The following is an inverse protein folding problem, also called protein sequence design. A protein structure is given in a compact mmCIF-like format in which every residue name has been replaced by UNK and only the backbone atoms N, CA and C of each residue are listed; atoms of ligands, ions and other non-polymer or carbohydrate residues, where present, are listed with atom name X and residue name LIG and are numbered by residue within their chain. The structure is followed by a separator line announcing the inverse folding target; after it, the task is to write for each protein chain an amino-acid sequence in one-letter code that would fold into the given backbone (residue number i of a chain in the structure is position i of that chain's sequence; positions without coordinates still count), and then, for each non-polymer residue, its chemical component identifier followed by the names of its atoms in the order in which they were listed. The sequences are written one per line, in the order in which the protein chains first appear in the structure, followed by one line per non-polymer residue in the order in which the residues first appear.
data_IF_542031415130
#
_entry.id   IF_542031415130
#
_cell.length_a   1.000
_cell.length_b   1.000
_cell.length_c   1.000
_cell.angle_alpha   90.00
_cell.angle_beta   90.00
_cell.angle_gamma   90.00
#
_symmetry.space_group_name_H-M   'P 1'
#
loop_
_entity.id
_entity.type
_entity.pdbx_description
1 polymer ?
#
# COMPACT_ATOMS: atom_id res chain seq x y z
N UNK A 1 27.45 -18.78 -31.42
CA UNK A 1 28.87 -18.31 -30.78
C UNK A 1 27.93 -16.61 -29.77
N UNK A 2 28.95 -16.04 -29.26
CA UNK A 2 28.85 -14.73 -28.65
C UNK A 2 28.84 -14.11 -29.90
N UNK A 3 28.00 -12.49 -29.66
CA UNK A 3 28.58 -11.43 -30.80
C UNK A 3 29.73 -10.92 -30.91
N UNK A 4 30.09 -10.24 -31.99
CA UNK A 4 30.98 -9.35 -31.84
C UNK A 4 31.65 -8.53 -30.39
N UNK A 5 30.68 -8.23 -29.28
CA UNK A 5 30.84 -7.99 -27.85
C UNK A 5 30.75 -8.60 -26.96
N UNK A 6 31.04 -9.71 -27.51
CA UNK A 6 31.15 -10.99 -26.43
C UNK A 6 29.73 -11.60 -25.38
N UNK A 7 28.48 -11.04 -25.91
CA UNK A 7 27.31 -11.45 -25.43
C UNK A 7 26.56 -12.39 -25.82
N UNK A 8 26.46 -13.22 -24.78
CA UNK A 8 26.14 -14.83 -25.07
C UNK A 8 24.27 -14.43 -25.41
N UNK A 9 23.68 -15.06 -26.75
CA UNK A 9 22.50 -15.10 -26.89
C UNK A 9 21.68 -15.74 -26.12
N UNK A 10 21.86 -16.39 -25.24
CA UNK A 10 20.82 -16.95 -23.69
C UNK A 10 20.76 -15.89 -23.01
N UNK A 11 22.00 -15.30 -22.45
CA UNK A 11 21.84 -14.49 -21.49
C UNK A 11 20.93 -13.02 -21.86
N UNK A 12 20.78 -12.77 -23.13
CA UNK A 12 20.04 -11.20 -23.37
C UNK A 12 18.70 -12.01 -24.10
N UNK A 13 18.49 -13.14 -24.10
CA UNK A 13 17.03 -13.66 -24.35
C UNK A 13 16.85 -13.89 -22.56
N UNK A 14 17.25 -14.40 -21.66
CA UNK A 14 16.84 -14.13 -20.13
C UNK A 14 16.70 -12.79 -19.74
N UNK A 15 17.52 -11.58 -20.35
CA UNK A 15 17.28 -10.58 -19.63
C UNK A 15 15.73 -9.61 -20.52
N UNK A 16 15.78 -10.12 -21.47
CA UNK A 16 14.40 -9.84 -22.36
C UNK A 16 13.29 -10.20 -21.62
N UNK A 17 13.08 -11.40 -21.34
CA UNK A 17 12.01 -12.20 -20.34
C UNK A 17 12.23 -11.91 -19.44
N UNK A 18 12.87 -11.20 -18.86
CA UNK A 18 12.63 -10.45 -17.31
C UNK A 18 12.34 -9.34 -17.39
N UNK A 19 12.31 -8.90 -18.44
CA UNK A 19 11.67 -7.40 -18.92
C UNK A 19 10.18 -7.91 -19.09
N UNK A 20 10.21 -8.25 -19.82
CA UNK A 20 8.87 -9.19 -20.25
C UNK A 20 7.75 -8.87 -18.59
N UNK A 21 8.79 -10.02 -17.96
CA UNK A 21 7.74 -10.58 -16.56
C UNK A 21 7.54 -9.34 -15.46
N UNK A 22 8.63 -8.38 -15.62
CA UNK A 22 8.65 -7.12 -15.04
C UNK A 22 7.50 -6.40 -15.33
N UNK A 23 7.38 -6.13 -16.87
CA UNK A 23 6.06 -5.33 -17.27
C UNK A 23 4.74 -6.27 -17.47
N UNK A 24 4.23 -7.24 -17.42
CA UNK A 24 3.47 -7.99 -16.55
C UNK A 24 3.56 -8.53 -14.88
N UNK A 25 4.32 -8.30 -14.17
CA UNK A 25 4.26 -8.03 -12.70
C UNK A 25 3.39 -6.47 -12.51
N UNK A 26 4.13 -5.56 -13.24
CA UNK A 26 3.88 -3.95 -13.25
C UNK A 26 2.67 -3.85 -13.66
N UNK A 27 2.00 -4.56 -14.39
CA UNK A 27 0.46 -4.25 -14.62
C UNK A 27 -0.41 -4.70 -13.98
N UNK A 28 0.13 -6.28 -13.24
CA UNK A 28 -0.91 -6.86 -12.59
C UNK A 28 -0.76 -5.78 -11.42
N UNK A 29 0.22 -5.44 -11.04
CA UNK A 29 0.24 -4.80 -9.59
C UNK A 29 -0.88 -3.69 -9.22
N UNK A 30 -0.40 -2.96 -10.57
CA UNK A 30 -1.25 -2.12 -10.91
C UNK A 30 -2.76 -2.44 -10.64
N UNK A 31 -3.05 -3.02 -11.44
CA UNK A 31 -4.54 -3.93 -11.47
C UNK A 31 -4.83 -3.87 -10.29
N UNK A 32 -4.58 -4.89 -9.11
CA UNK A 32 -4.56 -5.45 -8.19
C UNK A 32 -4.72 -3.96 -7.15
N UNK A 33 -3.65 -3.44 -7.18
CA UNK A 33 -3.53 -1.89 -6.35
C UNK A 33 -4.81 -1.02 -6.54
N UNK A 34 -5.22 -0.73 -7.87
CA UNK A 34 -6.44 -0.24 -8.01
C UNK A 34 -8.13 -0.70 -7.53
N UNK A 35 -8.28 -2.17 -7.80
CA UNK A 35 -9.03 -2.78 -7.14
C UNK A 35 -9.28 -2.63 -5.43
N UNK A 36 -7.70 -2.37 -5.15
CA UNK A 36 -8.31 -1.98 -3.29
C UNK A 36 -7.92 -0.77 -3.10
N UNK A 37 -7.50 0.03 -3.73
CA UNK A 37 -7.94 1.68 -3.40
C UNK A 37 -9.22 1.93 -4.17
N UNK A 38 -9.95 1.44 -4.93
CA UNK A 38 -11.54 2.02 -5.08
C UNK A 38 -12.31 1.26 -3.84
N UNK A 39 -11.91 0.48 -3.34
CA UNK A 39 -12.52 0.09 -1.76
C UNK A 39 -12.01 1.11 -0.89
N UNK A 40 -10.82 1.37 -0.62
CA UNK A 40 -10.32 2.14 0.47
C UNK A 40 -11.08 3.61 0.78
N UNK A 41 -10.98 4.25 -0.58
CA UNK A 41 -10.98 5.67 -0.64
C UNK A 41 -12.69 5.92 -1.06
N UNK A 42 -14.22 5.37 -0.97
CA UNK A 42 -15.18 5.11 -0.32
C UNK A 42 -15.06 5.01 1.35
N UNK A 43 -14.34 3.66 1.82
CA UNK A 43 -14.49 3.48 2.98
C UNK A 43 -14.19 4.97 3.68
N UNK A 44 -12.70 5.68 3.56
CA UNK A 44 -12.07 6.75 3.92
C UNK A 44 -13.03 7.75 3.73
N UNK A 45 -14.00 8.16 2.90
CA UNK A 45 -14.88 8.91 2.36
C UNK A 45 -15.61 9.41 3.60
N UNK A 46 -16.48 7.89 3.96
CA UNK A 46 -17.14 7.49 5.37
C UNK A 46 -17.06 7.63 6.06
N UNK A 47 -15.98 7.45 6.64
CA UNK A 47 -15.42 7.53 8.00
C UNK A 47 -14.84 8.49 8.15
N UNK A 48 -14.76 10.12 7.39
CA UNK A 48 -14.40 11.41 7.42
C UNK A 48 -15.66 12.32 7.72
N UNK A 49 -16.93 11.76 6.60
CA UNK A 49 -18.52 12.01 7.27
C UNK A 49 -18.97 11.72 9.05
N UNK A 50 -18.95 10.58 9.17
CA UNK A 50 -18.92 9.91 10.32
C UNK A 50 -18.13 10.63 11.31
N UNK A 51 -17.17 10.64 11.33
CA UNK A 51 -16.32 11.62 12.15
C UNK A 51 -16.46 12.56 12.49
N UNK A 52 -17.29 13.47 11.19
CA UNK A 52 -17.91 15.12 11.56
C UNK A 52 -18.78 15.20 12.22
N UNK A 53 -19.71 13.93 11.60
CA UNK A 53 -21.24 13.46 12.15
C UNK A 53 -22.05 13.04 13.23
N UNK A 54 -20.38 13.04 14.16
CA UNK A 54 -20.55 12.17 15.20
C UNK A 54 -21.03 13.34 16.55
N UNK A 55 -22.48 12.41 16.83
CA UNK A 55 -23.05 13.17 18.10
C UNK A 55 -21.86 13.57 19.34
N UNK A 56 -22.29 14.45 19.64
CA UNK A 56 -21.14 15.19 20.97
C UNK A 56 -21.61 13.82 21.83
N UNK A 57 -20.71 13.99 23.09
CA UNK A 57 -20.88 13.35 24.26
C UNK A 57 -21.88 13.85 24.82
N UNK A 58 -22.67 12.96 25.31
CA UNK A 58 -23.71 13.30 26.40
C UNK A 58 -23.03 13.35 27.64
N UNK A 59 -23.59 14.81 28.27
CA UNK A 59 -23.09 15.19 29.40
C UNK A 59 -23.31 13.85 30.84
N UNK A 60 -22.24 13.81 31.89
CA UNK A 60 -22.26 12.48 32.68
C UNK A 60 -23.43 13.25 33.50
N UNK A 61 -24.36 12.07 33.69
CA UNK A 61 -25.81 12.12 34.56
C UNK A 61 -25.10 12.80 35.68
N UNK A 62 -25.94 13.99 36.76
CA UNK A 62 -25.38 14.65 37.47
C UNK A 62 -26.46 13.62 38.52
N UNK A 63 -26.31 13.76 39.92
CA UNK A 63 -26.96 12.92 41.16
C UNK A 63 -28.03 13.82 41.21
N UNK A 64 -29.13 12.94 40.80
CA UNK A 64 -30.30 14.16 40.71
C UNK A 64 -30.60 13.84 42.39
N UNK A 65 -30.66 14.61 43.07
CA UNK A 65 -31.21 15.18 44.43
C UNK A 65 -32.76 14.36 44.15
N UNK A 66 -33.75 13.56 44.81
CA UNK A 66 -35.20 13.74 44.58
C UNK A 66 -35.89 14.61 45.62
N UNK A 67 -35.96 15.55 45.41
CA UNK A 67 -36.90 16.72 45.61
C UNK A 67 -38.19 16.38 45.09
N UNK A 68 -39.63 16.78 46.11
CA UNK A 68 -41.05 16.24 45.57
C UNK A 68 -40.89 17.01 43.82
N UNK A 69 -41.01 16.39 42.68
CA UNK A 69 -41.75 16.53 41.46
C UNK A 69 -43.06 17.08 41.32
N UNK A 70 -43.51 17.86 40.87
CA UNK A 70 -45.17 17.13 40.13
C UNK A 70 -45.12 16.60 39.35
N UNK A 71 -46.29 16.33 38.55
CA UNK A 71 -46.49 15.26 37.73
C UNK A 71 -45.63 15.66 36.05
N UNK A 72 -46.29 16.90 35.80
CA UNK A 72 -45.90 18.05 34.77
C UNK A 72 -43.53 17.66 34.48
N UNK A 73 -43.68 17.90 35.74
CA UNK A 73 -41.73 17.69 35.90
C UNK A 73 -41.23 16.73 35.65
N UNK A 74 -42.48 15.18 36.08
CA UNK A 74 -42.08 13.91 36.21
C UNK A 74 -41.81 13.32 34.30
N UNK A 75 -42.92 13.50 33.65
CA UNK A 75 -43.21 13.86 32.17
C UNK A 75 -41.84 14.32 31.66
N UNK A 76 -41.47 15.71 32.02
CA UNK A 76 -40.28 16.32 30.93
C UNK A 76 -39.33 15.41 31.22
N UNK A 77 -38.57 15.55 32.80
CA UNK A 77 -37.40 14.48 32.90
C UNK A 77 -37.46 13.35 32.15
N UNK A 78 -38.93 12.21 32.46
CA UNK A 78 -38.63 11.34 31.10
C UNK A 78 -38.46 11.38 30.13
N UNK A 79 -39.12 12.40 29.17
CA UNK A 79 -38.91 12.87 27.86
C UNK A 79 -37.06 13.10 27.90
N UNK A 80 -36.59 14.19 28.65
CA UNK A 80 -35.30 14.64 28.69
C UNK A 80 -34.46 13.27 28.64
N UNK A 81 -34.38 12.24 29.72
CA UNK A 81 -33.85 11.01 29.57
C UNK A 81 -34.19 10.02 28.93
N UNK A 82 -35.07 9.58 27.73
CA UNK A 82 -35.40 9.14 26.70
C UNK A 82 -35.05 9.52 25.64
N UNK A 83 -34.92 10.92 25.49
CA UNK A 83 -33.92 11.75 24.46
C UNK A 83 -32.21 11.97 24.55
N UNK A 84 -31.80 11.77 25.95
CA UNK A 84 -30.02 11.78 26.36
C UNK A 84 -30.35 9.88 25.38
N UNK A 85 -31.07 8.48 26.05
CA UNK A 85 -30.77 7.41 25.64
C UNK A 85 -30.91 7.74 23.93
N UNK A 86 -31.45 7.92 23.39
CA UNK A 86 -31.53 7.28 22.04
C UNK A 86 -30.14 8.30 21.84
N UNK A 87 -29.90 9.49 22.19
CA UNK A 87 -28.54 10.08 21.69
C UNK A 87 -27.16 9.38 21.96
N UNK A 88 -27.30 8.51 23.19
CA UNK A 88 -26.04 7.60 23.21
C UNK A 88 -26.58 6.85 22.65
N UNK A 89 -27.57 5.78 22.39
CA UNK A 89 -27.77 4.45 21.55
C UNK A 89 -26.95 4.95 20.00
N UNK A 90 -27.28 6.14 19.37
CA UNK A 90 -27.34 6.73 18.08
C UNK A 90 -25.96 6.87 18.21
N UNK A 91 -25.10 7.31 19.18
CA UNK A 91 -23.58 7.65 19.24
C UNK A 91 -22.68 6.20 18.95
N UNK A 92 -23.02 5.47 20.35
CA UNK A 92 -22.41 3.69 20.11
C UNK A 92 -22.59 3.50 18.94
N UNK A 93 -23.98 3.21 18.38
CA UNK A 93 -23.75 3.16 16.78
C UNK A 93 -23.23 3.32 15.56
N UNK A 94 -22.89 4.75 15.71
CA UNK A 94 -21.68 5.56 14.88
C UNK A 94 -20.66 5.43 15.33
N UNK A 95 -20.08 5.01 16.11
CA UNK A 95 -18.41 4.68 16.78
C UNK A 95 -18.84 3.46 16.35
N UNK A 96 -19.46 2.28 16.49
CA UNK A 96 -18.98 0.74 15.88
C UNK A 96 -19.06 0.56 14.53
N UNK A 97 -19.61 1.29 13.84
CA UNK A 97 -19.76 1.70 12.63
C UNK A 97 -18.31 2.25 12.27
N UNK A 98 -17.65 3.19 12.26
CA UNK A 98 -16.58 3.48 12.16
C UNK A 98 -15.60 3.09 12.64
N UNK A 99 -15.84 2.15 13.82
CA UNK A 99 -14.81 1.04 14.11
C UNK A 99 -14.85 -0.02 13.14
N UNK A 100 -15.54 -0.21 12.23
CA UNK A 100 -15.65 -1.48 11.25
C UNK A 100 -15.11 -0.57 9.71
N UNK A 101 -15.65 0.54 9.64
CA UNK A 101 -14.26 0.72 8.69
C UNK A 101 -13.17 1.17 8.54
N UNK A 102 -12.99 1.71 10.17
CA UNK A 102 -11.67 1.75 10.10
C UNK A 102 -10.32 0.09 9.68
N UNK A 103 -11.09 -0.66 10.39
CA UNK A 103 -10.70 -2.41 10.40
C UNK A 103 -10.26 -2.56 9.08
N UNK A 104 -11.87 -2.11 8.13
CA UNK A 104 -11.34 -2.71 6.78
C UNK A 104 -10.82 -1.77 6.28
N UNK A 105 -10.54 -0.77 6.39
CA UNK A 105 -9.35 0.52 5.57
C UNK A 105 -8.16 -0.56 5.93
N UNK A 106 -7.98 -0.85 6.98
CA UNK A 106 -6.38 -0.86 7.71
C UNK A 106 -6.05 -2.57 7.11
N UNK A 107 -7.37 -3.63 7.13
CA UNK A 107 -7.07 -4.62 6.31
C UNK A 107 -6.81 -4.43 4.95
N UNK A 108 -7.56 -3.50 4.06
CA UNK A 108 -7.32 -3.36 2.56
C UNK A 108 -5.98 -2.50 2.15
N UNK A 109 -5.34 -1.69 3.41
CA UNK A 109 -4.19 -1.39 3.28
C UNK A 109 -3.13 -2.41 3.54
N UNK A 110 -3.15 -2.81 4.40
CA UNK A 110 -1.82 -3.69 4.84
C UNK A 110 -2.06 -5.10 3.62
N UNK A 111 -3.20 -5.37 2.81
CA UNK A 111 -3.04 -6.36 1.87
C UNK A 111 -2.31 -5.78 0.41
N UNK A 112 -2.09 -4.33 0.35
CA UNK A 112 -1.44 -3.62 -0.43
C UNK A 112 -0.83 -3.46 -0.44
N UNK A 113 -0.08 -3.28 0.94
CA UNK A 113 1.55 -3.40 0.90
C UNK A 113 1.81 -4.79 0.83
N UNK A 114 1.45 -5.98 1.15
CA UNK A 114 1.76 -7.54 0.98
C UNK A 114 1.68 -7.89 -0.57
N UNK A 115 0.79 -7.01 -1.36
CA UNK A 115 0.84 -7.14 -3.02
C UNK A 115 1.98 -6.71 -3.14
N UNK A 116 2.59 -5.15 -2.57
CA UNK A 116 3.80 -4.63 -3.43
C UNK A 116 5.45 -5.19 -2.92
N UNK A 117 5.22 -6.16 -1.62
CA UNK A 117 6.17 -6.79 -1.08
C UNK A 117 6.37 -7.99 -1.79
N UNK A 118 5.34 -8.95 -2.44
CA UNK A 118 5.23 -9.83 -3.03
C UNK A 118 5.44 -9.41 -4.44
N UNK A 119 4.94 -8.60 -5.11
CA UNK A 119 5.50 -8.17 -6.36
C UNK A 119 7.06 -8.26 -6.44
N UNK A 120 7.75 -7.38 -5.62
CA UNK A 120 9.27 -7.17 -5.15
C UNK A 120 9.74 -8.13 -5.32
N UNK A 121 9.16 -9.11 -4.08
CA UNK A 121 10.10 -10.36 -4.25
C UNK A 121 9.71 -11.72 -5.13
N UNK A 122 8.70 -11.60 -5.83
CA UNK A 122 8.83 -12.56 -7.28
C UNK A 122 9.80 -11.72 -8.22
N UNK A 123 9.94 -10.30 -8.61
CA UNK A 123 10.97 -9.96 -9.46
C UNK A 123 12.36 -9.63 -8.99
N UNK A 124 12.44 -9.64 -7.74
CA UNK A 124 13.96 -10.10 -7.23
C UNK A 124 14.37 -11.61 -7.47
N UNK A 125 13.32 -12.87 -7.21
CA UNK A 125 13.64 -13.89 -7.94
C UNK A 125 14.12 -14.31 -9.53
N UNK A 126 13.77 -13.36 -9.85
CA UNK A 126 14.29 -13.51 -11.45
C UNK A 126 15.27 -12.83 -11.46
N UNK A 127 15.38 -11.98 -11.01
CA UNK A 127 16.88 -10.82 -11.48
C UNK A 127 18.17 -11.92 -11.01
N UNK A 128 17.75 -12.69 -9.45
CA UNK A 128 18.82 -13.59 -8.72
C UNK A 128 18.97 -15.01 -9.99
N UNK A 129 17.89 -14.78 -10.70
CA UNK A 129 17.87 -16.27 -11.48
C UNK A 129 18.83 -15.59 -12.60
N UNK A 130 19.23 -14.71 -13.09
CA UNK A 130 20.13 -14.02 -14.20
C UNK A 130 20.91 -13.97 -13.97
N UNK A 131 21.22 -13.00 -12.78
CA UNK A 131 22.75 -13.06 -12.07
C UNK A 131 23.35 -14.01 -11.87
N UNK A 132 22.76 -15.69 -11.63
CA UNK A 132 23.27 -16.78 -11.82
C UNK A 132 23.77 -17.18 -12.64
N UNK A 133 22.85 -17.25 -13.90
CA UNK A 133 23.37 -17.43 -15.25
C UNK A 133 24.62 -16.76 -15.85
N UNK A 134 24.29 -15.36 -15.82
CA UNK A 134 25.28 -14.29 -16.07
C UNK A 134 26.59 -14.86 -15.21
N UNK A 135 26.54 -15.34 -13.98
CA UNK A 135 28.16 -15.38 -13.70
C UNK A 135 28.60 -16.90 -13.94
N UNK A 136 27.73 -17.91 -14.77
CA UNK A 136 27.75 -19.09 -14.86
C UNK A 136 28.48 -18.67 -16.77
N UNK A 137 28.10 -17.92 -17.21
CA UNK A 137 28.34 -17.63 -18.79
C UNK A 137 29.94 -16.74 -18.51
N UNK A 138 30.06 -16.05 -17.69
CA UNK A 138 31.37 -15.47 -17.36
C UNK A 138 32.50 -16.31 -17.03
N UNK A 139 32.04 -17.52 -16.43
CA UNK A 139 33.14 -18.26 -15.54
C UNK A 139 33.35 -19.38 -17.08
N UNK A 140 32.55 -19.86 -17.83
CA UNK A 140 32.69 -20.27 -19.09
C UNK A 140 33.53 -19.57 -20.05
N UNK A 141 32.93 -18.19 -20.08
CA UNK A 141 33.86 -17.28 -21.15
C UNK A 141 35.29 -17.31 -21.08
N UNK A 142 35.55 -17.16 -19.47
CA UNK A 142 37.13 -16.68 -18.90
C UNK A 142 37.87 -18.23 -19.14
N UNK A 143 36.87 -19.65 -18.94
CA UNK A 143 37.65 -20.95 -18.96
C UNK A 143 38.20 -21.08 -20.88
N UNK A 144 37.18 -20.62 -21.93
CA UNK A 144 37.39 -20.88 -22.89
C UNK A 144 38.25 -20.09 -23.05
N UNK A 145 38.72 -18.91 -23.43
CA UNK A 145 39.72 -17.67 -23.39
C UNK A 145 40.73 -18.02 -22.68
N UNK A 146 41.17 -18.21 -21.73
CA UNK A 146 41.88 -19.27 -20.85
C UNK A 146 42.78 -20.70 -21.60
N UNK A 147 42.00 -21.37 -22.09
CA UNK A 147 42.45 -22.94 -22.82
C UNK A 147 42.60 -22.16 -24.34
N UNK A 148 42.54 -21.09 -25.20
CA UNK A 148 42.81 -20.69 -26.46
C UNK A 148 43.70 -20.59 -26.96
N UNK A 149 44.22 -19.77 -25.85
CA UNK A 149 45.58 -19.23 -26.09
C UNK A 149 46.24 -18.74 -24.82
N UNK A 150 47.75 -19.06 -24.95
CA UNK A 150 49.00 -18.59 -23.76
C UNK A 150 48.47 -17.12 -23.92
N UNK A 151 47.65 -16.42 -24.34
CA UNK A 151 47.44 -14.88 -24.12
C UNK A 151 47.70 -14.56 -22.73
N UNK A 152 48.22 -13.66 -22.38
CA UNK A 152 47.65 -12.50 -20.95
C UNK A 152 46.37 -12.61 -20.47
N UNK A 153 46.72 -13.11 -19.36
CA UNK A 153 45.16 -13.25 -18.16
C UNK A 153 44.46 -11.93 -18.18
N UNK A 154 43.94 -11.16 -19.48
CA UNK A 154 43.16 -10.36 -19.26
C UNK A 154 41.76 -10.83 -19.36
N UNK A 155 41.35 -10.10 -18.39
CA UNK A 155 39.86 -10.82 -17.65
C UNK A 155 39.97 -11.05 -16.49
N UNK A 156 40.80 -11.92 -16.02
CA UNK A 156 41.36 -12.91 -14.07
C UNK A 156 41.35 -11.53 -13.23
N UNK A 157 42.23 -10.70 -13.54
CA UNK A 157 42.43 -9.66 -12.36
C UNK A 157 40.96 -8.45 -12.54
N UNK A 158 40.33 -7.82 -13.09
CA UNK A 158 38.98 -7.52 -13.35
C UNK A 158 37.94 -7.84 -14.08
N UNK A 159 37.41 -8.46 -12.97
CA UNK A 159 36.18 -9.40 -13.58
C UNK A 159 35.16 -8.68 -14.59
N UNK A 160 35.27 -7.19 -13.76
CA UNK A 160 34.10 -6.22 -13.92
C UNK A 160 34.11 -5.76 -15.34
N UNK A 161 35.16 -5.82 -16.37
CA UNK A 161 35.64 -5.34 -17.55
C UNK A 161 34.96 -6.24 -18.27
N UNK A 162 34.39 -7.36 -18.40
CA UNK A 162 33.94 -8.60 -19.78
C UNK A 162 32.26 -7.80 -19.75
N UNK A 163 31.57 -7.22 -21.13
CA UNK A 163 31.20 -7.08 -21.70
C UNK A 163 29.93 -7.92 -21.37
N UNK A 164 28.81 -7.75 -20.21
CA UNK A 164 27.95 -8.75 -19.77
C UNK A 164 26.80 -7.94 -19.49
N UNK A 165 25.72 -8.86 -20.15
CA UNK A 165 24.64 -8.26 -19.75
C UNK A 165 24.13 -7.95 -18.62
N UNK A 166 24.12 -6.91 -17.71
CA UNK A 166 23.33 -6.67 -16.96
C UNK A 166 21.53 -6.60 -17.05
N UNK A 167 20.88 -6.94 -16.04
CA UNK A 167 19.63 -6.51 -16.19
C UNK A 167 19.14 -5.31 -14.80
N UNK A 168 18.64 -4.30 -14.71
CA UNK A 168 18.05 -3.24 -14.04
C UNK A 168 16.89 -3.12 -13.78
N UNK A 169 16.51 -2.98 -13.03
CA UNK A 169 14.61 -2.96 -12.80
C UNK A 169 14.24 -1.59 -13.36
N UNK A 170 13.27 -1.45 -13.86
CA UNK A 170 13.19 0.09 -14.60
C UNK A 170 12.27 0.46 -13.88
N UNK A 171 10.85 -0.30 -12.80
CA UNK A 171 9.89 0.47 -11.81
C UNK A 171 10.13 0.96 -10.60
N UNK A 172 10.36 2.09 -10.41
CA UNK A 172 10.58 2.87 -8.81
C UNK A 172 9.77 1.85 -8.11
N UNK A 173 8.46 1.01 -7.95
CA UNK A 173 8.00 0.26 -6.76
C UNK A 173 9.14 -1.00 -6.46
N UNK A 174 10.16 -1.38 -7.53
CA UNK A 174 10.94 -2.49 -7.07
C UNK A 174 12.50 -1.93 -6.05
N UNK A 175 12.54 -0.39 -5.81
CA UNK A 175 13.23 0.37 -5.31
C UNK A 175 12.67 0.52 -3.81
N UNK A 176 11.45 0.50 -3.80
CA UNK A 176 10.70 1.00 -2.50
C UNK A 176 9.90 1.87 -2.80
N UNK A 177 9.85 2.85 -3.90
CA UNK A 177 9.15 3.72 -4.52
C UNK A 177 7.77 3.15 -4.30
N UNK A 178 6.57 3.89 -3.86
CA UNK A 178 5.38 3.38 -3.74
C UNK A 178 4.50 4.07 -5.11
N UNK A 179 3.47 2.97 -5.12
CA UNK A 179 2.49 3.06 -6.21
C UNK A 179 1.82 4.17 -6.05
N UNK A 180 1.06 4.98 -7.18
CA UNK A 180 0.25 5.70 -6.89
C UNK A 180 -1.65 5.42 -5.71
N UNK A 181 -1.82 6.28 -5.62
CA UNK A 181 -3.16 5.80 -4.66
C UNK A 181 -4.30 6.72 -5.46
N UNK A 182 -5.60 5.55 -5.47
CA UNK A 182 -6.99 6.54 -5.54
C UNK A 182 -7.32 6.75 -4.07
N UNK A 183 -7.32 8.75 -4.29
CA UNK A 183 -8.40 9.50 -3.39
C UNK A 183 -9.41 9.71 -3.85
N UNK A 184 -10.51 9.81 -2.79
CA UNK A 184 -11.72 10.58 -3.40
C UNK A 184 -11.61 11.77 -2.38
N UNK A 185 -12.16 12.69 -3.10
CA UNK A 185 -12.47 14.01 -3.07
C UNK A 185 -13.93 14.29 -2.51
N UNK A 186 -14.24 14.69 -1.05
CA UNK A 186 -15.43 14.50 -0.73
C UNK A 186 -15.81 16.15 -0.24
N UNK A 187 -16.94 16.22 -1.40
CA UNK A 187 -17.47 17.99 -0.88
C UNK A 187 -18.78 18.12 -0.40
N UNK A 188 -18.93 18.45 0.57
CA UNK A 188 -20.09 18.51 1.75
C UNK A 188 -21.50 18.92 0.64
N UNK A 189 -21.58 19.18 -0.87
CA UNK A 189 -22.43 19.35 -1.43
C UNK A 189 -23.08 18.66 -2.59
N UNK A 190 -21.58 17.66 -3.24
CA UNK A 190 -21.92 16.89 -4.18
C UNK A 190 -21.36 15.62 -4.14
N UNK A 191 -21.46 14.45 -5.13
CA UNK A 191 -21.26 13.25 -5.05
C UNK A 191 -19.61 13.05 -4.76
N UNK A 192 -19.08 12.31 -4.21
CA UNK A 192 -17.35 12.06 -4.15
C UNK A 192 -16.96 11.46 -5.19
N UNK A 193 -15.38 12.33 -5.75
CA UNK A 193 -15.09 11.95 -7.04
C UNK A 193 -13.87 11.17 -6.99
N UNK A 194 -14.15 10.43 -7.68
CA UNK A 194 -12.32 9.58 -7.13
C UNK A 194 -11.27 10.25 -7.96
N UNK A 195 -9.83 10.49 -7.68
CA UNK A 195 -8.96 10.42 -8.57
C UNK A 195 -7.35 9.66 -8.25
N UNK A 196 -7.10 9.40 -9.03
CA UNK A 196 -5.81 8.53 -8.94
C UNK A 196 -4.75 9.91 -8.82
N UNK A 197 -4.00 9.85 -8.08
CA UNK A 197 -2.88 10.54 -7.65
C UNK A 197 -1.49 9.73 -6.69
N UNK A 198 -0.43 10.31 -7.50
CA UNK A 198 0.70 9.87 -6.91
C UNK A 198 0.91 10.67 -5.75
N UNK A 199 0.22 10.76 -4.38
CA UNK A 199 0.57 11.00 -3.22
C UNK A 199 1.53 9.46 -2.28
N UNK A 200 2.65 10.25 -1.49
CA UNK A 200 3.05 9.12 -0.66
C UNK A 200 1.91 8.62 0.18
N UNK A 201 1.51 7.56 0.13
CA UNK A 201 1.02 6.46 1.08
C UNK A 201 1.35 6.94 2.16
N UNK A 202 0.87 7.26 3.30
CA UNK A 202 1.15 6.99 4.56
C UNK A 202 0.05 6.81 5.82
N UNK A 203 0.12 5.91 6.39
CA UNK A 203 -0.47 4.98 7.12
C UNK A 203 -1.12 6.14 8.31
N UNK A 204 -0.25 6.97 9.00
CA UNK A 204 -0.79 8.11 9.80
C UNK A 204 -1.98 8.90 9.32
N UNK A 205 -2.18 8.99 8.70
CA UNK A 205 -3.55 9.95 7.80
C UNK A 205 -4.87 8.85 8.45
N UNK A 206 -4.79 7.98 9.26
CA UNK A 206 -5.88 7.49 9.96
C UNK A 206 -6.16 7.66 10.89
N UNK A 207 -4.85 8.63 11.78
CA UNK A 207 -4.88 9.23 13.09
C UNK A 207 -5.51 10.53 13.23
N UNK A 208 -7.31 10.32 13.66
CA UNK A 208 -7.76 11.13 14.02
C UNK A 208 -6.76 11.69 15.26
N UNK A 209 -6.72 13.16 15.68
CA UNK A 209 -6.23 13.64 16.78
C UNK A 209 -7.21 13.20 17.78
N UNK A 210 -6.58 11.99 19.18
CA UNK A 210 -6.78 11.96 19.87
C UNK A 210 -6.85 13.47 20.79
N UNK A 211 -8.28 13.82 20.69
CA UNK A 211 -8.26 15.19 22.24
C UNK A 211 -7.35 14.82 23.32
N UNK A 212 -6.13 15.20 23.42
CA UNK A 212 -5.55 15.04 24.29
C UNK A 212 -6.33 16.87 25.24
N UNK A 213 -7.05 16.58 25.82
CA UNK A 213 -7.96 17.07 27.09
C UNK A 213 -6.73 17.43 28.04
N UNK A 214 -6.23 18.46 27.78
CA UNK A 214 -5.55 19.74 29.29
C UNK A 214 -6.35 20.65 28.98
#
# INVERSE_FOLDING_TARGET
MPDTEGHHPATRAMAAEIAEIEAWIHTSLIKAVEGLDRRIAPAEAQIRLLTDDLPPEPPAEPPVARAPMTAAEQENVREQENMLRRQKERRAAALEELHQLQREVAELSQQREHLHSTAAGVLFSWIARFDRLAAYHRAGFVRALTRRFFAPPLTVKDPGNLPMPSYEPKHAWFAGGQLPVTVTEVHPQQQPTLRWAHLPWNLDRLNVPTSRSH
#
